data_IF_692433587222
#
_entry.id   IF_692433587222
#
_cell.length_a   1.000
_cell.length_b   1.000
_cell.length_c   1.000
_cell.angle_alpha   90.00
_cell.angle_beta   90.00
_cell.angle_gamma   90.00
#
_symmetry.space_group_name_H-M   'P 1'
#
loop_
_entity.id
_entity.type
_entity.pdbx_description
1 polymer ?
#
# COMPACT_ATOMS: atom_id res chain seq x y z
N UNK A 1 12.69 -14.36 14.94
CA UNK A 1 12.44 -14.44 16.18
C UNK A 1 12.64 -12.26 16.14
N UNK A 2 11.85 -11.55 16.82
CA UNK A 2 12.18 -10.23 16.79
C UNK A 2 12.94 -9.90 17.82
N UNK A 3 13.62 -8.81 17.60
CA UNK A 3 14.54 -8.35 18.71
C UNK A 3 13.97 -9.06 20.26
N UNK A 4 12.21 -8.43 20.28
CA UNK A 4 11.93 -8.89 21.95
C UNK A 4 11.54 -10.48 22.18
N UNK A 5 12.03 -11.12 21.20
CA UNK A 5 12.01 -12.44 21.23
C UNK A 5 10.70 -13.15 20.81
N UNK A 6 9.88 -12.29 20.27
CA UNK A 6 8.48 -12.91 19.41
C UNK A 6 8.73 -13.82 18.75
N UNK A 7 7.48 -14.33 18.01
CA UNK A 7 7.59 -15.67 16.82
C UNK A 7 7.36 -15.06 15.63
N UNK A 8 8.38 -14.86 13.85
CA UNK A 8 8.15 -14.64 12.75
C UNK A 8 7.58 -15.79 12.41
N UNK A 9 6.45 -15.95 11.92
CA UNK A 9 5.93 -17.23 11.05
C UNK A 9 5.74 -16.52 9.47
N UNK A 10 5.95 -17.83 8.75
CA UNK A 10 5.96 -17.25 7.45
C UNK A 10 5.02 -18.27 7.25
N UNK A 11 3.60 -17.89 6.07
CA UNK A 11 2.87 -18.49 5.40
C UNK A 11 3.18 -18.75 4.07
N UNK A 12 2.58 -19.81 3.53
CA UNK A 12 2.44 -20.19 1.94
C UNK A 12 1.20 -20.40 1.30
N UNK A 13 0.60 -19.53 0.80
CA UNK A 13 -0.32 -19.91 0.22
C UNK A 13 -0.04 -20.44 -1.56
N UNK A 14 -0.67 -21.55 -1.88
CA UNK A 14 -0.35 -22.15 -3.62
C UNK A 14 -1.99 -22.27 -3.87
N UNK A 15 -1.85 -21.89 -5.23
CA UNK A 15 -3.07 -22.12 -6.03
C UNK A 15 -2.97 -23.75 -6.92
N UNK A 16 -4.16 -24.10 -7.88
CA UNK A 16 -3.48 -24.97 -8.71
C UNK A 16 -2.77 -24.75 -10.08
N UNK A 17 -2.67 -23.39 -9.98
CA UNK A 17 -1.87 -23.11 -11.35
C UNK A 17 -0.51 -23.33 -10.74
N UNK A 18 -0.15 -23.12 -9.68
CA UNK A 18 1.21 -23.18 -9.02
C UNK A 18 2.10 -21.95 -9.09
N UNK A 19 0.90 -21.05 -9.13
CA UNK A 19 1.31 -19.67 -8.24
C UNK A 19 1.46 -19.83 -6.70
N UNK A 20 2.00 -18.69 -6.18
CA UNK A 20 2.76 -19.23 -4.88
C UNK A 20 2.46 -17.44 -4.01
N UNK A 21 2.07 -17.16 -3.14
CA UNK A 21 2.12 -15.99 -1.95
C UNK A 21 2.54 -16.57 -1.00
N UNK A 22 3.74 -15.70 -0.78
CA UNK A 22 4.24 -15.79 0.77
C UNK A 22 3.89 -14.78 1.92
N UNK A 23 3.66 -14.72 2.97
CA UNK A 23 3.14 -13.78 3.88
C UNK A 23 3.64 -14.18 4.86
N UNK A 24 4.03 -13.27 6.07
CA UNK A 24 4.54 -13.31 7.57
C UNK A 24 3.27 -12.42 7.98
N UNK A 25 3.54 -12.60 9.52
CA UNK A 25 2.81 -12.17 10.70
C UNK A 25 3.84 -10.95 11.10
N UNK A 26 4.70 -10.51 10.77
CA UNK A 26 5.66 -9.15 10.99
C UNK A 26 4.62 -8.13 10.15
N UNK A 27 4.12 -6.95 10.59
CA UNK A 27 3.67 -5.96 9.94
C UNK A 27 2.57 -6.50 9.25
N UNK A 28 1.71 -7.85 9.49
CA UNK A 28 1.04 -8.70 8.18
C UNK A 28 1.32 -8.48 6.44
N UNK A 29 2.37 -8.67 6.05
CA UNK A 29 2.89 -8.54 4.84
C UNK A 29 3.29 -9.37 4.08
N UNK A 30 2.89 -9.24 2.35
CA UNK A 30 3.48 -10.03 1.18
C UNK A 30 4.88 -9.97 1.61
N UNK A 31 5.28 -11.12 1.53
CA UNK A 31 6.72 -11.21 1.07
C UNK A 31 7.04 -12.31 -0.37
N UNK A 32 6.64 -12.22 -0.86
CA UNK A 32 6.78 -13.20 -2.09
C UNK A 32 5.83 -13.10 -3.07
N UNK A 33 5.86 -12.98 -4.15
CA UNK A 33 4.60 -13.58 -5.01
C UNK A 33 4.95 -14.03 -6.23
N UNK A 34 4.80 -15.18 -6.62
CA UNK A 34 5.66 -15.88 -7.73
C UNK A 34 4.83 -16.53 -9.05
N UNK A 35 4.54 -15.62 -9.97
CA UNK A 35 3.44 -15.86 -11.21
C UNK A 35 4.45 -15.93 -12.45
N UNK A 36 4.03 -16.87 -13.56
CA UNK A 36 3.77 -17.37 -14.47
C UNK A 36 4.57 -15.82 -15.25
N UNK A 37 4.88 -15.66 -16.73
CA UNK A 37 5.37 -14.35 -17.81
C UNK A 37 4.18 -15.70 -18.56
N UNK A 38 4.33 -14.91 -19.61
CA UNK A 38 3.51 -15.62 -20.98
C UNK A 38 3.90 -16.92 -21.43
N UNK A 39 5.20 -16.94 -21.41
CA UNK A 39 5.85 -18.40 -21.48
C UNK A 39 5.94 -19.43 -20.70
N UNK A 40 5.54 -19.18 -19.60
CA UNK A 40 5.08 -20.02 -18.48
C UNK A 40 6.57 -19.67 -17.44
N UNK A 41 7.97 -19.34 -17.25
CA UNK A 41 8.62 -18.92 -16.65
C UNK A 41 7.98 -18.18 -15.06
N UNK A 42 8.66 -19.13 -13.75
CA UNK A 42 7.88 -18.45 -12.54
C UNK A 42 9.43 -16.89 -12.47
N UNK A 43 8.49 -16.31 -11.75
CA UNK A 43 9.22 -14.90 -11.27
C UNK A 43 8.84 -14.56 -9.88
N UNK A 44 9.23 -14.10 -8.82
CA UNK A 44 8.99 -12.88 -7.96
C UNK A 44 8.82 -11.77 -8.00
N UNK A 45 7.55 -10.85 -8.22
CA UNK A 45 6.95 -10.11 -8.78
C UNK A 45 6.97 -8.87 -7.80
N UNK A 46 7.46 -9.44 -6.53
CA UNK A 46 7.39 -8.59 -5.59
C UNK A 46 8.51 -8.32 -5.01
N UNK A 47 9.02 -6.53 -4.61
CA UNK A 47 9.81 -6.65 -3.86
C UNK A 47 9.98 -6.99 -2.45
N UNK A 48 11.09 -7.69 -1.60
CA UNK A 48 11.10 -7.85 -0.24
C UNK A 48 12.53 -8.32 0.24
N UNK A 49 12.96 -9.09 1.36
CA UNK A 49 14.56 -9.09 1.57
C UNK A 49 14.53 -10.89 2.21
N UNK A 50 15.97 -10.98 2.03
CA UNK A 50 16.69 -12.33 1.91
C UNK A 50 16.34 -13.07 3.06
N UNK A 51 16.08 -12.28 4.75
CA UNK A 51 16.32 -12.60 5.65
C UNK A 51 15.01 -11.56 6.21
N UNK A 52 14.18 -12.14 7.42
CA UNK A 52 13.50 -12.03 7.92
C UNK A 52 13.76 -10.46 8.99
N UNK A 53 14.84 -10.44 8.98
CA UNK A 53 15.55 -9.52 9.86
C UNK A 53 15.87 -7.88 9.20
N UNK A 54 15.50 -8.17 7.57
CA UNK A 54 15.31 -6.81 6.59
C UNK A 54 14.60 -6.45 7.28
N UNK A 55 12.98 -6.95 7.37
CA UNK A 55 11.86 -6.00 7.85
C UNK A 55 12.09 -5.31 8.75
N UNK A 56 12.58 -5.69 9.93
CA UNK A 56 12.63 -5.00 11.06
C UNK A 56 13.40 -3.49 10.70
N UNK A 57 14.47 -3.45 9.93
CA UNK A 57 15.05 -2.23 9.80
C UNK A 57 14.36 -1.68 8.36
N UNK A 58 14.14 -1.67 7.63
CA UNK A 58 12.92 -1.76 6.18
C UNK A 58 12.01 -0.34 6.73
N UNK A 59 13.00 0.83 6.10
CA UNK A 59 12.25 1.78 5.96
C UNK A 59 11.43 2.21 5.04
N UNK A 60 10.79 1.09 4.19
CA UNK A 60 10.13 1.69 2.69
C UNK A 60 8.67 0.52 3.14
N UNK A 61 8.43 0.06 4.41
CA UNK A 61 7.07 -0.76 4.65
C UNK A 61 7.18 -1.82 3.58
N UNK A 62 7.76 -2.40 3.29
CA UNK A 62 7.74 -3.33 1.94
C UNK A 62 6.80 -4.52 2.42
N UNK A 63 5.26 -4.71 1.44
CA UNK A 63 4.73 -5.64 1.47
C UNK A 63 3.57 -5.44 2.67
N UNK A 64 4.07 -4.41 3.73
CA UNK A 64 3.43 -4.55 5.59
C UNK A 64 1.69 -4.22 5.05
N UNK A 65 1.15 -4.07 5.95
CA UNK A 65 0.21 -3.68 5.96
C UNK A 65 0.19 -2.60 7.29
N UNK A 66 -0.12 -1.04 6.77
CA UNK A 66 -0.05 -0.08 6.83
C UNK A 66 -0.90 0.95 7.78
N UNK A 67 -1.06 1.14 8.80
CA UNK A 67 -1.61 1.60 9.85
C UNK A 67 -1.32 2.19 11.24
N UNK A 68 -2.22 3.28 12.12
CA UNK A 68 -3.97 2.87 11.59
C UNK A 68 -3.99 4.25 10.74
N UNK A 69 -3.22 5.16 10.42
CA UNK A 69 -3.89 5.40 9.37
C UNK A 69 -2.68 5.49 8.33
N UNK A 70 -2.54 5.16 7.08
CA UNK A 70 -2.03 5.27 5.71
C UNK A 70 -1.33 6.65 5.26
N UNK A 71 -0.34 6.80 4.91
CA UNK A 71 -0.06 8.26 4.63
C UNK A 71 0.10 9.38 5.50
N UNK A 72 -0.30 10.48 4.95
CA UNK A 72 0.43 11.73 6.04
C UNK A 72 -1.18 12.07 6.91
N UNK A 73 -0.94 12.72 7.70
CA UNK A 73 -1.52 13.88 8.76
C UNK A 73 -0.57 15.02 8.82
N UNK A 74 -1.32 16.10 8.31
CA UNK A 74 -0.50 17.53 8.52
C UNK A 74 -0.25 17.65 9.69
N UNK A 75 0.98 18.25 9.44
CA UNK A 75 1.34 18.42 11.55
C UNK A 75 1.24 17.49 12.32
N UNK A 76 0.66 15.76 12.07
CA UNK A 76 0.46 15.12 13.32
C UNK A 76 -0.56 16.02 14.10
N UNK A 77 -1.39 16.56 13.02
CA UNK A 77 -2.56 17.28 14.07
C UNK A 77 -4.02 17.10 13.25
N UNK A 78 -4.91 16.47 14.02
CA UNK A 78 -6.58 15.94 13.48
C UNK A 78 -7.67 16.69 14.78
N UNK A 79 -8.58 16.86 14.34
CA UNK A 79 -9.76 16.95 15.12
C UNK A 79 -11.21 15.73 15.00
N UNK A 80 -11.31 15.38 16.23
CA UNK A 80 -12.13 14.48 15.74
C UNK A 80 -13.51 14.76 16.92
N UNK A 81 -15.09 14.95 16.20
CA UNK A 81 -15.78 14.99 16.85
C UNK A 81 -14.99 16.50 17.86
N UNK A 82 -14.60 17.29 17.48
CA UNK A 82 -14.59 18.39 17.60
C UNK A 82 -13.65 18.65 19.21
N UNK A 83 -12.70 17.20 19.11
CA UNK A 83 -11.99 17.24 20.12
C UNK A 83 -10.42 17.43 19.43
N UNK A 84 -9.30 18.20 19.54
CA UNK A 84 -8.21 17.97 19.06
C UNK A 84 -7.11 16.88 19.48
N UNK A 85 -6.53 16.47 18.54
CA UNK A 85 -5.39 15.40 19.05
C UNK A 85 -4.31 15.38 17.93
N UNK A 86 -3.12 15.24 18.90
CA UNK A 86 -1.52 15.43 18.21
C UNK A 86 -1.53 13.70 18.21
N UNK A 87 -0.50 13.32 17.27
CA UNK A 87 -0.35 12.40 16.91
C UNK A 87 0.99 12.31 16.68
N UNK A 88 1.98 11.55 16.91
CA UNK A 88 3.49 11.81 16.82
C UNK A 88 4.02 12.07 15.39
N UNK A 89 5.31 13.09 15.21
CA UNK A 89 5.80 13.57 13.73
C UNK A 89 7.00 13.02 13.91
N UNK A 90 6.84 12.25 12.58
CA UNK A 90 7.64 10.87 12.00
C UNK A 90 8.17 11.39 10.68
N UNK A 91 7.79 12.40 10.41
CA UNK A 91 8.02 12.26 8.73
C UNK A 91 7.70 14.09 8.98
N UNK A 92 9.08 14.47 8.60
CA UNK A 92 9.43 16.19 8.90
C UNK A 92 8.66 16.76 9.80
N UNK A 93 7.61 17.62 9.14
CA UNK A 93 6.60 18.31 10.13
C UNK A 93 5.33 17.40 10.32
N UNK A 94 4.90 16.11 9.48
CA UNK A 94 4.07 15.44 9.12
C UNK A 94 3.83 14.09 9.58
N UNK A 95 2.87 13.61 10.04
CA UNK A 95 2.07 11.77 10.91
C UNK A 95 2.11 11.66 9.44
N UNK A 96 3.26 10.06 9.42
CA UNK A 96 3.00 9.11 8.30
C UNK A 96 2.66 7.95 8.82
N UNK A 97 2.08 6.83 7.93
CA UNK A 97 1.96 6.02 8.47
C UNK A 97 1.71 5.04 9.39
N UNK A 98 0.87 6.12 10.27
CA UNK A 98 0.58 5.83 11.68
C UNK A 98 1.59 5.77 13.10
N UNK A 99 2.69 6.51 12.47
CA UNK A 99 3.39 6.81 13.37
C UNK A 99 4.78 6.07 13.67
N UNK A 100 5.54 5.88 14.36
CA UNK A 100 6.88 5.35 14.50
C UNK A 100 6.68 3.45 15.07
N UNK A 101 5.44 3.56 15.75
CA UNK A 101 5.18 1.92 16.03
C UNK A 101 3.73 1.63 15.73
N UNK A 102 3.99 1.69 14.02
CA UNK A 102 2.89 1.77 13.37
C UNK A 102 2.57 -0.25 13.32
N UNK A 103 1.85 -0.64 12.74
CA UNK A 103 0.96 -1.25 12.48
C UNK A 103 1.84 -2.66 11.53
N UNK A 104 2.84 -2.05 10.04
CA UNK A 104 3.61 -2.52 9.89
C UNK A 104 5.34 -3.11 10.73
N UNK A 105 5.01 -2.63 11.82
CA UNK A 105 6.56 -2.91 12.45
C UNK A 105 6.14 -3.41 13.77
N UNK A 106 4.67 -4.03 13.65
CA UNK A 106 4.24 -5.10 15.14
C UNK A 106 4.16 -6.60 14.49
N UNK A 107 4.06 -7.53 15.41
CA UNK A 107 3.45 -8.77 15.18
C UNK A 107 2.01 -9.08 15.23
N UNK A 108 1.53 -9.67 14.49
CA UNK A 108 0.23 -9.74 14.45
C UNK A 108 0.02 -11.24 14.62
N UNK A 109 -1.26 -11.33 15.55
CA UNK A 109 -1.47 -12.70 16.39
C UNK A 109 -1.88 -13.29 14.60
N UNK A 110 -1.85 -14.54 14.53
CA UNK A 110 -2.11 -15.10 12.96
C UNK A 110 -3.13 -17.11 13.26
N UNK A 111 -3.41 -17.15 12.45
CA UNK A 111 -4.29 -18.38 11.90
C UNK A 111 -4.36 -18.49 10.70
N UNK A 112 -4.35 -20.04 10.49
CA UNK A 112 -5.00 -20.55 9.00
C UNK A 112 -6.60 -20.90 9.59
N UNK A 113 -7.11 -20.83 8.77
CA UNK A 113 -8.88 -21.11 8.19
C UNK A 113 -8.64 -21.51 6.78
N UNK A 114 -8.77 -23.34 6.40
CA UNK A 114 -8.94 -23.54 5.08
C UNK A 114 -7.69 -22.98 4.65
N UNK A 115 -7.97 -21.97 2.90
CA UNK A 115 -7.40 -21.59 2.76
C UNK A 115 -6.66 -19.89 2.85
N UNK A 116 -7.52 -19.36 4.50
CA UNK A 116 -6.88 -18.10 4.56
C UNK A 116 -6.01 -18.12 5.35
N UNK A 117 -5.48 -17.24 5.40
CA UNK A 117 -4.43 -16.28 6.84
C UNK A 117 -5.13 -15.03 6.91
N UNK A 118 -5.28 -15.40 8.33
CA UNK A 118 -6.00 -14.00 9.74
C UNK A 118 -4.97 -13.50 9.92
N UNK A 119 -4.44 -12.91 10.21
CA UNK A 119 -3.70 -11.69 10.94
C UNK A 119 -4.74 -10.58 11.86
N UNK A 120 -4.68 -10.41 12.85
CA UNK A 120 -5.01 -9.60 14.12
C UNK A 120 -4.18 -9.21 14.85
N UNK A 121 -4.46 -7.83 15.28
CA UNK A 121 -3.34 -6.35 16.30
C UNK A 121 -4.41 -6.18 17.02
N UNK A 122 -4.47 -5.50 18.40
CA UNK A 122 -5.02 -4.52 18.88
C UNK A 122 -4.40 -3.63 19.31
N UNK A 123 -4.85 -1.84 18.82
CA UNK A 123 -4.19 -0.70 18.95
C UNK A 123 -4.96 -0.19 19.77
N UNK A 124 -4.27 0.18 21.75
CA UNK A 124 -4.58 0.68 21.89
C UNK A 124 -5.31 2.25 22.06
N UNK A 125 -6.30 2.48 23.34
CA UNK A 125 -6.68 3.55 23.12
C UNK A 125 -5.32 4.70 23.71
N UNK A 126 -5.22 5.94 22.59
CA UNK A 126 -3.87 6.68 22.88
C UNK A 126 -2.34 6.34 21.69
N UNK A 127 -2.35 4.94 21.15
CA UNK A 127 -1.69 4.08 20.92
C UNK A 127 -1.16 5.41 19.69
N UNK A 128 -0.32 5.92 19.61
CA UNK A 128 0.10 6.41 18.66
C UNK A 128 -0.21 8.49 18.38
N UNK A 129 -1.03 8.24 19.87
CA UNK A 129 -1.77 9.86 19.93
C UNK A 129 -3.10 9.76 19.51
N UNK A 130 -3.68 8.41 18.88
CA UNK A 130 -5.21 7.74 18.44
C UNK A 130 -6.05 7.66 19.61
N UNK A 131 -7.38 8.28 19.44
CA UNK A 131 -8.26 7.97 20.08
C UNK A 131 -8.73 6.55 20.08
N UNK A 132 -9.13 5.59 20.84
CA UNK A 132 -9.89 4.38 21.09
C UNK A 132 -9.00 3.06 21.25
N UNK A 133 -9.30 2.04 21.77
CA UNK A 133 -8.81 0.77 21.19
C UNK A 133 -9.28 0.46 19.71
N UNK A 134 -8.59 -0.06 19.13
CA UNK A 134 -9.29 -0.65 17.81
C UNK A 134 -8.43 -1.93 17.66
N UNK A 135 -9.48 -2.86 17.41
CA UNK A 135 -9.29 -4.21 16.75
C UNK A 135 -9.47 -4.07 15.32
N UNK A 136 -8.17 -5.20 14.87
CA UNK A 136 -7.96 -5.02 13.49
C UNK A 136 -8.25 -6.45 13.22
N UNK A 137 -8.38 -7.03 11.91
CA UNK A 137 -7.71 -8.35 11.14
C UNK A 137 -7.85 -7.37 9.59
N UNK A 138 -6.40 -8.44 9.37
CA UNK A 138 -6.05 -8.54 7.78
C UNK A 138 -6.91 -9.98 7.25
N UNK A 139 -7.12 -10.08 6.57
CA UNK A 139 -7.56 -11.61 6.16
C UNK A 139 -7.24 -11.91 4.29
N UNK A 140 -6.24 -12.90 4.26
CA UNK A 140 -5.71 -12.44 2.91
C UNK A 140 -5.85 -14.00 2.50
N UNK A 141 -6.73 -14.14 0.92
CA UNK A 141 -6.87 -15.48 0.57
C UNK A 141 -6.37 -15.21 -0.37
N UNK A 142 -6.11 -16.69 -1.36
CA UNK A 142 -5.54 -16.51 -2.46
C UNK A 142 -6.09 -17.39 -3.54
N UNK A 143 -6.83 -16.93 -4.65
CA UNK A 143 -7.53 -18.13 -5.28
C UNK A 143 -7.10 -19.17 -6.63
N UNK A 144 -7.37 -19.69 -7.20
CA UNK A 144 -7.14 -20.07 -8.50
C UNK A 144 -7.40 -19.09 -9.54
N UNK A 145 -7.78 -18.39 -9.66
CA UNK A 145 -7.77 -17.63 -10.80
C UNK A 145 -6.52 -16.43 -10.38
N UNK A 146 -5.60 -16.73 -9.34
CA UNK A 146 -4.23 -15.87 -8.77
C UNK A 146 -4.71 -14.82 -8.81
N UNK A 147 -5.60 -14.31 -7.72
CA UNK A 147 -5.93 -13.53 -7.08
C UNK A 147 -5.63 -13.78 -5.43
N UNK A 148 -5.08 -12.40 -5.32
CA UNK A 148 -4.57 -12.38 -3.65
C UNK A 148 -5.93 -11.17 -3.53
N UNK A 149 -6.74 -11.65 -2.33
CA UNK A 149 -7.83 -10.39 -1.69
C UNK A 149 -7.29 -10.36 -0.28
N UNK A 150 -7.05 -8.78 0.05
CA UNK A 150 -7.05 -8.63 1.33
C UNK A 150 -7.75 -7.94 1.67
N UNK A 151 -8.71 -8.34 2.79
CA UNK A 151 -9.84 -7.93 3.59
C UNK A 151 -9.20 -7.43 4.89
N UNK A 152 -9.08 -5.81 4.76
CA UNK A 152 -9.07 -5.06 6.08
C UNK A 152 -10.46 -5.15 6.95
N UNK A 153 -10.60 -5.90 8.33
CA UNK A 153 -11.82 -5.46 9.32
C UNK A 153 -11.29 -4.48 10.56
N UNK A 154 -11.71 -3.63 11.07
CA UNK A 154 -11.53 -2.92 12.43
C UNK A 154 -13.03 -2.74 13.22
N UNK A 155 -12.61 -2.42 14.50
CA UNK A 155 -13.72 -1.94 14.93
C UNK A 155 -13.10 -1.36 16.31
N UNK A 156 -13.79 -0.24 16.70
CA UNK A 156 -13.33 0.57 18.44
C UNK A 156 -14.41 0.71 19.26
N UNK A 157 -13.99 1.41 19.84
CA UNK A 157 -14.83 1.49 21.55
C UNK A 157 -14.83 3.28 21.19
N UNK A 158 -14.36 3.29 20.75
CA UNK A 158 -14.39 5.46 20.30
C UNK A 158 -14.17 5.87 19.22
N UNK A 159 -14.56 6.75 18.86
CA UNK A 159 -15.04 7.47 17.32
C UNK A 159 -13.12 7.41 17.02
N UNK A 160 -12.49 6.96 16.16
CA UNK A 160 -11.19 6.85 15.78
C UNK A 160 -11.31 7.42 14.10
N UNK A 161 -9.71 7.46 13.81
CA UNK A 161 -9.56 7.36 11.95
C UNK A 161 -9.20 6.32 11.95
N UNK A 162 -9.29 5.76 10.78
CA UNK A 162 -8.82 4.21 9.99
C UNK A 162 -8.61 4.38 8.69
N UNK A 163 -8.04 4.20 8.15
CA UNK A 163 -7.42 4.44 6.57
C UNK A 163 -6.19 3.14 6.61
N UNK A 164 -6.29 1.70 6.61
CA UNK A 164 -5.50 0.42 5.83
C UNK A 164 -5.13 0.48 4.63
N UNK A 165 -4.30 0.31 4.87
CA UNK A 165 -3.16 -0.24 3.01
C UNK A 165 -2.20 -1.31 3.09
N UNK A 166 -1.98 -2.06 2.32
CA UNK A 166 -0.92 -2.56 1.61
C UNK A 166 0.42 -1.99 0.88
N UNK A 167 1.45 -1.90 1.33
CA UNK A 167 2.50 -1.15 0.71
C UNK A 167 3.41 -1.78 0.04
N UNK A 168 2.82 -2.77 -0.78
CA UNK A 168 3.55 -4.03 -1.73
C UNK A 168 4.11 -2.85 -3.19
N UNK A 169 5.49 -3.30 -3.10
CA UNK A 169 5.98 -2.97 -4.24
C UNK A 169 6.22 -4.19 -5.52
N UNK A 170 5.74 -3.80 -6.69
CA UNK A 170 5.60 -4.88 -8.13
C UNK A 170 6.64 -4.30 -8.65
N UNK A 171 7.53 -5.24 -8.95
CA UNK A 171 8.52 -5.30 -10.16
C UNK A 171 8.04 -6.92 -10.86
N UNK A 172 7.19 -6.62 -12.36
CA UNK A 172 6.79 -7.60 -12.53
C UNK A 172 7.80 -8.38 -13.87
N UNK A 173 8.76 -7.59 -13.97
CA UNK A 173 9.76 -8.21 -15.24
C UNK A 173 10.76 -9.16 -14.07
N UNK A 174 10.35 -9.13 -12.30
CA UNK A 174 11.01 -9.99 -11.49
C UNK A 174 11.96 -9.48 -10.86
N UNK A 175 11.53 -9.56 -9.36
CA UNK A 175 12.66 -9.15 -7.64
C UNK A 175 14.02 -8.95 -8.30
N UNK A 176 15.06 -8.46 -8.15
CA UNK A 176 16.19 -8.08 -8.62
C UNK A 176 16.64 -7.85 -10.33
N UNK A 177 15.43 -7.28 -10.61
CA UNK A 177 15.35 -6.92 -12.50
C UNK A 177 15.52 -5.61 -12.63
N UNK A 178 15.74 -4.48 -12.01
CA UNK A 178 16.19 -3.02 -11.79
C UNK A 178 15.06 -2.51 -12.06
N UNK A 179 14.96 -1.64 -12.80
CA UNK A 179 14.31 -0.21 -12.46
C UNK A 179 12.87 -0.31 -13.28
N UNK A 180 11.27 -0.06 -12.50
CA UNK A 180 10.15 -0.26 -13.40
C UNK A 180 9.60 0.75 -13.84
N UNK A 181 10.05 2.55 -14.32
CA UNK A 181 10.43 2.87 -15.37
C UNK A 181 9.48 2.40 -16.57
N UNK A 182 9.78 1.22 -17.28
CA UNK A 182 8.92 0.80 -18.41
C UNK A 182 8.12 0.01 -18.13
N UNK A 183 7.96 0.01 -17.03
CA UNK A 183 6.30 -0.71 -16.70
C UNK A 183 5.46 0.22 -16.98
N UNK A 184 4.17 -0.46 -18.03
CA UNK A 184 3.23 0.40 -18.13
C UNK A 184 1.93 0.53 -17.58
N UNK A 185 1.46 1.55 -16.83
CA UNK A 185 0.43 1.62 -15.79
C UNK A 185 -0.52 1.94 -16.43
N UNK A 186 -2.19 1.65 -16.64
CA UNK A 186 -3.54 2.24 -16.88
C UNK A 186 -4.08 2.28 -15.54
N UNK A 187 -4.83 3.36 -15.37
CA UNK A 187 -6.12 3.84 -13.83
C UNK A 187 -7.24 3.90 -14.38
N UNK A 188 -8.04 3.07 -13.40
CA UNK A 188 -9.50 4.35 -13.86
C UNK A 188 -9.36 5.87 -12.74
N UNK A 189 -9.02 6.64 -13.48
CA UNK A 189 -9.08 7.74 -12.59
C UNK A 189 -8.52 8.73 -14.09
N UNK A 190 -9.98 9.97 -13.79
CA UNK A 190 -9.73 10.98 -14.69
C UNK A 190 -8.90 12.24 -13.45
N UNK A 191 -8.98 12.43 -12.25
CA UNK A 191 -8.96 13.28 -11.27
C UNK A 191 -7.52 12.87 -10.62
N UNK A 192 -6.48 13.96 -9.58
CA UNK A 192 -5.54 13.58 -8.81
C UNK A 192 -6.08 14.86 -8.16
N UNK A 193 -5.41 14.31 -6.99
CA UNK A 193 -4.88 15.26 -5.74
C UNK A 193 -3.80 16.17 -5.97
N UNK A 194 -4.32 17.33 -5.89
CA UNK A 194 -2.31 18.24 -5.89
C UNK A 194 -2.32 18.27 -4.51
N UNK A 195 -0.75 17.63 -4.33
CA UNK A 195 -0.05 18.21 -3.56
C UNK A 195 1.21 19.62 -3.38
N UNK A 196 0.87 19.78 -2.22
CA UNK A 196 1.89 20.85 -2.03
C UNK A 196 3.47 20.67 -1.59
N UNK A 197 4.21 21.38 -1.60
CA UNK A 197 5.73 20.61 -1.64
C UNK A 197 6.16 19.72 0.00
N UNK A 198 5.36 19.50 1.05
CA UNK A 198 4.86 18.77 1.63
C UNK A 198 4.73 17.83 2.08
N UNK A 199 4.26 17.27 0.32
CA UNK A 199 3.40 15.90 0.17
C UNK A 199 2.07 15.69 0.96
N UNK A 200 1.47 17.13 1.51
CA UNK A 200 0.06 17.31 1.80
C UNK A 200 -0.82 17.36 0.80
N UNK A 201 -2.00 17.02 0.42
CA UNK A 201 -3.06 17.67 -0.57
C UNK A 201 -3.46 18.61 -0.07
N UNK A 202 -3.86 19.87 -0.93
CA UNK A 202 -4.45 21.17 -0.84
C UNK A 202 -5.75 21.32 -0.95
N UNK A 203 -6.49 19.50 -1.52
CA UNK A 203 -8.32 19.69 -1.31
C UNK A 203 -8.20 20.21 -2.54
N UNK A 204 -7.82 20.50 -3.82
CA UNK A 204 -7.81 20.51 -5.37
C UNK A 204 -7.56 19.46 -6.01
N UNK A 205 -8.51 19.26 -6.95
CA UNK A 205 -8.69 18.10 -7.82
C UNK A 205 -7.89 18.64 -9.31
N UNK A 206 -7.10 18.13 -9.65
CA UNK A 206 -6.71 18.21 -11.12
C UNK A 206 -6.91 17.41 -12.01
N UNK A 207 -7.28 17.57 -13.46
CA UNK A 207 -7.15 17.07 -14.48
C UNK A 207 -6.20 15.85 -14.83
N UNK A 208 -6.33 14.68 -14.60
CA UNK A 208 -4.72 13.83 -15.65
C UNK A 208 -5.14 14.30 -17.15
N UNK A 209 -6.03 14.54 -17.69
CA UNK A 209 -6.09 14.84 -19.19
C UNK A 209 -4.74 15.29 -19.59
N UNK A 210 -4.50 15.52 -20.33
CA UNK A 210 -3.29 15.99 -21.26
C UNK A 210 -1.49 15.94 -20.41
N UNK A 211 -1.69 15.49 -18.72
CA UNK A 211 -0.64 15.76 -17.93
C UNK A 211 0.25 14.23 -17.85
N UNK A 212 1.41 14.82 -17.25
CA UNK A 212 2.49 13.49 -16.76
C UNK A 212 1.60 12.55 -16.39
N UNK A 213 1.05 12.84 -15.64
CA UNK A 213 -0.08 11.92 -14.41
C UNK A 213 -1.10 11.03 -15.53
N UNK A 214 -1.77 11.35 -16.64
CA UNK A 214 -3.00 10.92 -17.49
C UNK A 214 -2.35 9.18 -17.88
N UNK A 215 -2.77 8.60 -16.90
CA UNK A 215 -2.47 7.05 -17.02
C UNK A 215 -4.25 6.35 -17.16
N UNK A 216 -5.01 7.12 -18.29
CA UNK A 216 -6.57 7.15 -18.70
C UNK A 216 -6.21 5.26 -19.69
N UNK A 217 -4.99 5.79 -20.50
CA UNK A 217 -4.17 4.71 -21.35
C UNK A 217 -3.23 4.11 -20.79
N UNK A 218 -2.78 3.17 -21.46
CA UNK A 218 -1.38 2.34 -20.79
C UNK A 218 -0.14 3.48 -20.96
N UNK A 219 0.64 3.48 -20.34
CA UNK A 219 1.52 4.64 -20.61
C UNK A 219 2.40 4.54 -19.31
N UNK A 220 3.96 4.09 -19.87
CA UNK A 220 5.22 3.48 -18.89
C UNK A 220 5.67 5.57 -18.02
N UNK A 221 6.22 5.11 -16.99
CA UNK A 221 6.20 6.23 -16.01
C UNK A 221 7.53 7.13 -16.37
N UNK A 222 8.88 6.68 -17.25
CA UNK A 222 9.76 7.21 -17.94
C UNK A 222 9.74 8.80 -18.19
N UNK A 223 8.60 9.02 -19.18
CA UNK A 223 8.43 10.20 -19.79
C UNK A 223 7.66 11.00 -18.44
N UNK A 224 7.70 10.79 -17.45
CA UNK A 224 6.81 11.47 -16.46
C UNK A 224 7.61 12.30 -15.22
N UNK A 225 8.70 11.33 -15.11
CA UNK A 225 9.73 11.54 -13.53
C UNK A 225 10.70 12.74 -13.91
N UNK A 226 10.97 13.46 -15.14
CA UNK A 226 11.17 14.86 -14.65
C UNK A 226 10.27 16.06 -15.10
N UNK A 227 9.05 16.32 -14.91
CA UNK A 227 8.62 16.79 -15.30
C UNK A 227 8.04 17.51 -14.17
N UNK A 228 7.84 18.91 -13.86
CA UNK A 228 7.23 20.25 -12.97
C UNK A 228 6.18 19.75 -12.26
N UNK A 229 5.23 19.12 -12.92
CA UNK A 229 3.88 19.18 -13.06
C UNK A 229 3.21 18.29 -11.76
N UNK A 230 2.63 19.13 -10.86
CA UNK A 230 2.47 18.49 -9.37
C UNK A 230 3.34 18.11 -8.90
N UNK A 231 4.62 18.47 -8.89
CA UNK A 231 6.00 18.32 -8.02
C UNK A 231 6.47 16.82 -8.03
N UNK A 232 6.30 16.20 -9.87
CA UNK A 232 6.88 14.90 -9.64
C UNK A 232 8.24 14.99 -9.87
N UNK A 233 9.04 15.98 -10.25
CA UNK A 233 10.40 16.34 -10.11
C UNK A 233 10.74 16.33 -8.63
N UNK A 234 10.03 17.16 -7.62
CA UNK A 234 10.35 17.66 -6.58
C UNK A 234 10.10 16.10 -5.45
N UNK A 235 9.53 15.25 -6.17
CA UNK A 235 9.60 13.87 -5.12
C UNK A 235 10.63 12.75 -6.07
N UNK A 236 10.61 13.31 -6.58
CA UNK A 236 11.78 12.43 -7.04
C UNK A 236 10.84 11.06 -8.22
N UNK A 237 10.16 11.60 -8.54
CA UNK A 237 9.07 10.65 -9.10
C UNK A 237 7.40 10.11 -9.09
N UNK A 238 7.00 9.88 -9.15
CA UNK A 238 5.15 9.36 -8.76
C UNK A 238 5.44 9.54 -7.42
N UNK A 239 4.64 9.85 -6.35
CA UNK A 239 4.16 9.94 -5.03
C UNK A 239 2.76 10.60 -4.62
N UNK A 240 1.71 9.89 -5.78
CA UNK A 240 0.55 10.82 -5.99
C UNK A 240 -1.11 10.33 -5.54
N UNK A 241 -1.77 10.66 -5.17
CA UNK A 241 -3.23 10.17 -4.71
C UNK A 241 -3.64 10.34 -6.26
N UNK A 242 -4.48 9.43 -6.92
CA UNK A 242 -5.37 9.52 -8.09
C UNK A 242 -6.73 8.78 -7.35
N UNK A 243 -7.72 9.65 -7.50
CA UNK A 243 -9.44 9.34 -7.08
C UNK A 243 -10.01 8.55 -8.16
N UNK A 244 -10.28 7.51 -7.94
CA UNK A 244 -10.78 6.16 -8.62
C UNK A 244 -12.13 6.73 -9.41
N UNK A 245 -12.44 6.90 -10.42
CA UNK A 245 -13.68 7.10 -11.15
C UNK A 245 -14.77 6.26 -10.39
N UNK A 246 -15.91 6.85 -10.65
CA UNK A 246 -17.31 6.33 -10.39
C UNK A 246 -17.07 4.98 -8.52
N UNK A 247 -16.28 5.53 -7.68
CA UNK A 247 -15.74 4.52 -6.65
C UNK A 247 -17.42 5.32 -5.82
N UNK A 248 -17.66 3.92 -5.22
CA UNK A 248 -19.34 4.03 -4.20
C UNK A 248 -18.47 3.17 -3.27
N UNK A 249 -19.38 3.95 -1.95
CA UNK A 249 -18.89 3.19 -0.52
C UNK A 249 -18.83 1.54 -0.54
N UNK A 250 -18.01 1.05 0.20
CA UNK A 250 -17.77 -0.42 0.12
C UNK A 250 -18.36 -1.23 -1.07
N UNK A 251 -18.35 -0.65 -2.35
CA UNK A 251 -17.95 -1.56 -3.46
C UNK A 251 -16.85 -1.37 -4.54
N UNK A 252 -16.47 -2.59 -4.31
CA UNK A 252 -15.25 -3.20 -5.26
C UNK A 252 -15.15 -3.21 -6.14
N UNK A 253 -14.36 -1.95 -7.08
CA UNK A 253 -14.03 -1.25 -8.10
C UNK A 253 -12.71 -1.90 -8.79
N UNK A 254 -12.54 -1.89 -10.08
CA UNK A 254 -11.27 -2.04 -10.56
C UNK A 254 -10.59 -0.65 -10.15
N UNK A 255 -9.55 -0.63 -10.37
CA UNK A 255 -8.48 0.60 -9.38
C UNK A 255 -7.41 1.12 -10.97
N UNK A 256 -6.90 0.03 -11.91
CA UNK A 256 -6.16 0.08 -12.83
C UNK A 256 -5.51 -1.41 -12.96
N UNK A 257 -4.32 -1.41 -13.82
CA UNK A 257 -3.60 -2.48 -14.33
C UNK A 257 -2.53 -1.56 -14.62
N UNK A 258 -1.49 -2.72 -13.82
CA UNK A 258 -0.16 -2.31 -14.16
C UNK A 258 0.44 -3.62 -15.18
N UNK A 259 1.56 -3.26 -16.22
CA UNK A 259 1.99 -4.54 -16.73
C UNK A 259 3.45 -4.23 -17.48
N UNK A 260 3.86 -5.15 -17.67
CA UNK A 260 5.32 -5.54 -18.36
C UNK A 260 5.29 -6.08 -19.50
N UNK A 261 5.76 -5.37 -20.45
CA UNK A 261 5.75 -5.60 -21.74
C UNK A 261 6.54 -6.95 -22.08
N UNK A 262 7.59 -6.90 -21.65
CA UNK A 262 9.25 -7.98 -22.01
C UNK A 262 8.44 -9.67 -21.53
N UNK A 263 8.16 -9.63 -20.20
CA UNK A 263 7.54 -10.57 -19.92
C UNK A 263 5.97 -10.68 -19.83
N UNK A 264 5.22 -10.19 -20.39
CA UNK A 264 3.53 -9.78 -20.71
C UNK A 264 3.21 -10.25 -19.06
N UNK A 265 3.54 -10.07 -18.29
CA UNK A 265 2.92 -10.28 -16.13
C UNK A 265 2.05 -8.86 -16.32
N UNK A 266 1.27 -9.64 -15.86
CA UNK A 266 -0.21 -7.87 -15.34
C UNK A 266 -0.42 -8.21 -13.98
N UNK A 267 -0.76 -6.81 -13.24
CA UNK A 267 -1.53 -7.24 -12.40
C UNK A 267 -2.55 -6.05 -12.20
N UNK A 268 -3.88 -6.88 -11.90
CA UNK A 268 -4.89 -5.49 -12.20
C UNK A 268 -5.38 -5.57 -10.63
N UNK A 269 -5.61 -4.31 -10.25
CA UNK A 269 -5.90 -4.14 -9.06
C UNK A 269 -7.88 -3.67 -8.21
N UNK A 270 -7.89 -3.73 -7.72
CA UNK A 270 -9.52 -3.85 -7.37
C UNK A 270 -9.19 -3.52 -5.77
N UNK A 271 -10.25 -2.17 -5.21
CA UNK A 271 -10.66 -2.19 -4.48
C UNK A 271 -11.80 -1.32 -3.91
N UNK A 272 -12.19 -1.33 -2.92
CA UNK A 272 -13.18 -0.45 -2.08
C UNK A 272 -13.06 0.75 -1.72
N UNK A 273 -11.90 1.37 -1.85
CA UNK A 273 -10.94 2.36 -1.44
C UNK A 273 -10.67 3.46 -2.54
N UNK A 274 -11.28 4.88 -2.19
CA UNK A 274 -11.66 6.22 -3.19
C UNK A 274 -10.74 6.29 -3.83
N UNK A 275 -9.65 6.36 -3.63
CA UNK A 275 -8.66 6.55 -4.01
C UNK A 275 -6.92 5.16 -3.79
N UNK A 276 -6.23 5.26 -4.98
CA UNK A 276 -5.02 4.44 -4.65
C UNK A 276 -3.73 5.65 -5.00
N UNK A 277 -2.95 5.65 -4.22
CA UNK A 277 -1.44 6.14 -4.05
C UNK A 277 -0.58 5.42 -4.96
N UNK A 278 0.05 6.07 -5.72
CA UNK A 278 1.25 5.74 -7.27
C UNK A 278 2.60 6.53 -6.50
N UNK A 279 3.36 5.36 -6.12
CA UNK A 279 4.78 5.49 -5.61
C UNK A 279 5.60 4.39 -6.34
N UNK A 280 6.37 5.47 -6.85
CA UNK A 280 7.55 4.85 -7.85
C UNK A 280 8.94 4.33 -7.10
N UNK A 281 8.76 4.18 -5.79
CA UNK A 281 10.11 3.38 -5.32
C UNK A 281 11.24 4.52 -5.53
N UNK A 282 10.50 6.21 -5.22
CA UNK A 282 11.66 6.82 -5.68
C UNK A 282 12.90 7.08 -3.77
N UNK A 283 12.75 6.21 -2.88
CA UNK A 283 13.34 6.41 -2.20
C UNK A 283 14.28 5.42 -1.64
N UNK A 284 14.38 3.85 -2.22
CA UNK A 284 14.44 3.10 -2.25
C UNK A 284 16.19 2.78 -1.69
N UNK A 285 16.44 3.83 -2.65
CA UNK A 285 18.40 3.29 -2.61
C UNK A 285 18.80 3.90 -1.00
N UNK A 286 19.77 3.03 -0.12
CA UNK A 286 20.48 3.36 0.96
C UNK A 286 19.16 2.92 1.96
N UNK A 287 18.10 2.76 2.09
CA UNK A 287 16.99 2.67 2.63
C UNK A 287 16.57 1.27 3.09
N UNK A 288 16.87 0.30 2.21
CA UNK A 288 16.81 -1.40 2.17
C UNK A 288 17.58 -2.13 2.77
N UNK A 289 17.40 -3.41 3.55
CA UNK A 289 18.73 -4.31 3.33
C UNK A 289 18.70 -5.13 2.51
N UNK A 290 19.35 -6.46 2.70
CA UNK A 290 19.98 -6.93 1.19
C UNK A 290 18.66 -7.58 0.76
N UNK A 291 18.16 -7.57 0.01
CA UNK A 291 17.24 -7.99 -0.95
C UNK A 291 17.17 -9.61 -1.26
N UNK A 292 16.16 -10.07 -1.98
CA UNK A 292 15.67 -11.80 -2.01
C UNK A 292 16.82 -12.33 -3.35
N UNK A 293 17.42 -11.31 -3.53
CA UNK A 293 18.76 -11.30 -4.77
C UNK A 293 19.78 -11.65 -4.61
N UNK A 294 19.78 -10.65 -3.34
CA UNK A 294 21.33 -10.80 -2.64
C UNK A 294 22.39 -9.19 -2.56
N UNK A 295 21.49 -8.02 -3.15
CA UNK A 295 21.88 -7.04 -3.60
C UNK A 295 21.11 -5.74 -2.91
N UNK A 296 21.20 -4.94 -3.19
CA UNK A 296 20.65 -3.39 -2.62
C UNK A 296 19.38 -2.94 -3.48
N UNK A 297 18.39 -2.55 -3.35
CA UNK A 297 17.50 -1.76 -4.39
C UNK A 297 17.88 -0.55 -4.31
N UNK A 298 17.74 -0.04 -5.78
CA UNK A 298 17.91 1.30 -6.54
C UNK A 298 16.54 1.89 -6.54
N UNK A 299 16.57 3.08 -6.50
CA UNK A 299 15.31 3.85 -6.91
C UNK A 299 14.85 3.72 -8.06
N UNK A 300 13.25 3.25 -7.78
CA UNK A 300 12.89 2.60 -9.32
C UNK A 300 12.62 0.91 -9.51
N UNK A 301 13.39 0.53 -8.43
CA UNK A 301 13.17 -1.10 -8.91
C UNK A 301 11.72 -0.79 -8.40
N UNK A 302 10.49 -0.83 -8.11
CA UNK A 302 9.39 -1.30 -7.36
C UNK A 302 8.57 -0.16 -7.61
N UNK A 303 7.10 -0.47 -7.94
CA UNK A 303 6.13 0.55 -7.84
C UNK A 303 5.07 0.16 -6.85
N UNK A 304 4.70 0.73 -5.93
CA UNK A 304 3.45 0.45 -4.81
C UNK A 304 2.08 1.43 -5.73
N UNK A 305 1.10 0.15 -5.51
CA UNK A 305 -0.20 1.09 -5.68
C UNK A 305 -1.20 0.78 -4.36
N UNK A 306 -1.26 1.45 -3.59
CA UNK A 306 -1.64 1.63 -2.07
C UNK A 306 -3.16 2.66 -2.35
N UNK A 307 -3.84 1.21 -2.23
CA UNK A 307 -5.63 1.62 -2.45
C UNK A 307 -5.58 2.24 -0.68
N UNK A 308 -5.87 3.53 -1.24
CA UNK A 308 -6.73 4.05 0.80
C UNK A 308 -7.24 4.97 0.16
N UNK A 309 -7.80 5.61 1.39
CA UNK A 309 -8.68 6.66 1.46
C UNK A 309 -7.25 7.74 1.29
N UNK A 310 -8.01 9.28 0.61
CA UNK A 310 -6.97 9.93 0.71
C UNK A 310 -5.86 10.65 1.56
N UNK A 311 -5.00 11.20 1.23
CA UNK A 311 -3.94 11.38 2.32
C UNK A 311 -4.58 12.65 3.38
N UNK A 312 -4.48 12.90 4.56
CA UNK A 312 -5.17 14.18 5.23
C UNK A 312 -6.36 13.96 5.17
N UNK A 313 -7.09 13.46 4.67
CA UNK A 313 -8.90 13.16 4.63
C UNK A 313 -9.31 13.38 6.09
N UNK A 314 -8.79 13.39 6.71
CA UNK A 314 -9.56 13.77 8.55
C UNK A 314 -9.50 15.52 8.50
N UNK A 315 -8.66 15.77 7.91
CA UNK A 315 -8.48 17.32 8.09
C UNK A 315 -9.43 17.80 6.30
N UNK A 316 -9.92 17.30 5.80
CA UNK A 316 -10.47 17.72 4.19
C UNK A 316 -11.45 16.84 4.53
N UNK A 317 -13.08 17.84 4.86
CA UNK A 317 -14.08 17.69 4.64
C UNK A 317 -14.95 17.55 3.50
N UNK A 318 -13.97 17.86 2.68
CA UNK A 318 -14.53 17.53 1.12
C UNK A 318 -14.38 16.07 0.64
N UNK A 319 -13.23 15.17 1.67
CA UNK A 319 -12.87 14.16 1.28
C UNK A 319 -14.13 12.91 1.98
N UNK A 320 -13.93 11.32 1.34
CA UNK A 320 -14.68 10.58 2.32
C UNK A 320 -13.69 10.36 3.33
N UNK A 321 -15.07 10.41 4.87
CA UNK A 321 -14.44 10.63 5.84
C UNK A 321 -13.77 8.97 6.51
N UNK A 322 -12.49 8.97 6.69
CA UNK A 322 -12.00 8.01 7.23
C UNK A 322 -12.37 7.79 8.95
N UNK A 323 -13.56 8.22 9.68
CA UNK A 323 -14.34 8.49 10.80
C UNK A 323 -14.75 6.78 10.63
N UNK A 324 -14.36 6.06 12.29
CA UNK A 324 -14.65 4.69 12.16
C UNK A 324 -15.43 5.18 13.62
N UNK A 325 -16.87 4.97 13.70
CA UNK A 325 -17.46 5.10 15.18
C UNK A 325 -17.49 3.76 16.07
N UNK A 326 -17.85 3.66 17.23
CA UNK A 326 -18.44 2.73 18.08
C UNK A 326 -19.59 1.73 17.38
N UNK A 327 -19.87 0.72 17.12
CA UNK A 327 -20.72 -0.11 16.70
C UNK A 327 -20.95 -0.13 15.06
N UNK A 328 -20.44 0.58 14.37
CA UNK A 328 -19.65 0.69 13.04
C UNK A 328 -18.65 -0.75 12.41
N UNK A 329 -18.53 -1.21 11.72
CA UNK A 329 -17.30 -2.32 10.90
C UNK A 329 -16.47 -1.12 9.63
N UNK A 330 -15.35 -1.21 10.07
CA UNK A 330 -14.48 -0.85 8.97
C UNK A 330 -14.56 -2.48 7.73
N UNK A 331 -14.56 -1.68 6.80
CA UNK A 331 -14.58 -3.21 6.21
C UNK A 331 -13.47 -2.64 4.50
N UNK A 332 -12.68 -2.86 4.24
CA UNK A 332 -12.48 -2.35 2.92
C UNK A 332 -11.55 -3.89 2.15
N UNK A 333 -11.41 -3.52 1.18
CA UNK A 333 -11.11 -4.64 0.23
C UNK A 333 -9.80 -4.05 -0.82
N UNK A 334 -8.92 -4.91 -0.61
CA UNK A 334 -7.70 -4.92 -2.01
C UNK A 334 -7.77 -6.20 -2.43
N UNK A 335 -7.50 -6.10 -3.92
CA UNK A 335 -7.33 -7.51 -4.52
C UNK A 335 -6.79 -7.17 -5.95
N UNK A 336 -5.15 -8.13 -5.96
CA UNK A 336 -4.09 -8.27 -6.75
C UNK A 336 -4.39 -8.90 -7.63
N UNK A 337 -5.07 -9.39 -8.90
CA UNK A 337 -5.26 -10.26 -9.53
C UNK A 337 -4.21 -10.29 -10.93
N UNK A 338 -3.33 -11.62 -10.75
CA UNK A 338 -2.11 -11.31 -11.59
C UNK A 338 -2.63 -12.01 -12.78
N UNK A 339 -2.23 -11.92 -13.57
CA UNK A 339 -2.40 -12.34 -15.32
C UNK A 339 -1.00 -12.31 -16.20
N UNK A 340 -1.65 -12.66 -17.71
CA UNK A 340 -0.79 -12.50 -18.57
C UNK A 340 -1.24 -11.76 -19.61
N UNK A 341 -0.96 -10.86 -20.62
CA UNK A 341 -1.61 -10.13 -21.82
C UNK A 341 -0.24 -10.18 -23.26
#
# INVERSE_FOLDING_TARGET
>A
MTPEGEAIIRYTLRNDSGAEVQLTNYGAAIVSVKMPDREGRMADVVLGYKHPEGYFFDGAASGKSVGRCANRIAFGQMTVEGKEYRLEVNNGVNHLHGGTKNFANRIWESRVETNRVVMSLVSEDGDQGYPGELCVEAVFDFDDDNALEITYLARTDKTTVVNLTNHVYFNLAGEGSGSVLDHELRLNSSKILEMNERQIPTGKLLDAAGTPQDFREFRSFRPGISSEFNHIRDFKGYDHPFVVDGWKPNILGEVGTLREPRSGRSVTVLSSQPSVMIYTGNWLAGGCPETKSGGRYADYDGVAMECQNSPDAVNHPEFPSPLLRPGETYCQKIVFRFGTF
#
